data_IF_491113350771
#
_entry.id   IF_491113350771
#
_cell.length_a   1.000
_cell.length_b   1.000
_cell.length_c   1.000
_cell.angle_alpha   90.00
_cell.angle_beta   90.00
_cell.angle_gamma   90.00
#
_symmetry.space_group_name_H-M   'P 1'
#
loop_
_entity.id
_entity.type
_entity.pdbx_description
1 polymer ?
#
# COMPACT_ATOMS: atom_id res chain seq x y z
N UNK A 1 -21.73 -4.65 16.94
CA UNK A 1 -20.38 -4.70 17.11
C UNK A 1 -19.78 -3.01 16.79
N UNK A 2 -19.90 -2.69 18.11
CA UNK A 2 -18.78 -1.44 17.54
C UNK A 2 -17.85 -1.45 17.41
N UNK A 3 -17.36 -0.15 16.26
CA UNK A 3 -16.10 -0.23 15.86
C UNK A 3 -15.51 0.75 16.62
N UNK A 4 -14.57 0.47 17.26
CA UNK A 4 -13.33 1.31 18.48
C UNK A 4 -13.05 2.40 17.40
N UNK A 5 -13.31 3.43 17.03
CA UNK A 5 -12.11 4.28 16.79
C UNK A 5 -11.56 5.14 17.72
N UNK A 6 -9.87 4.18 17.51
CA UNK A 6 -8.76 4.51 18.20
C UNK A 6 -8.04 5.73 17.41
N UNK A 7 -8.54 6.78 18.35
CA UNK A 7 -8.45 8.19 17.95
C UNK A 7 -8.90 8.55 19.20
N UNK A 8 -8.09 8.97 20.57
CA UNK A 8 -8.17 9.30 21.45
C UNK A 8 -6.52 9.54 21.85
N UNK A 9 -5.59 10.43 22.39
CA UNK A 9 -4.69 10.88 23.32
C UNK A 9 -3.87 9.68 23.83
N UNK A 10 -2.29 10.49 23.19
CA UNK A 10 -1.10 10.19 24.21
C UNK A 10 -0.14 11.37 23.35
N UNK A 11 -0.08 12.47 23.92
CA UNK A 11 0.75 13.84 24.30
C UNK A 11 2.01 13.40 24.49
N UNK A 12 2.72 12.94 24.24
CA UNK A 12 4.80 13.12 24.63
C UNK A 12 5.28 12.03 24.51
N UNK A 13 4.67 11.03 24.40
CA UNK A 13 5.77 9.50 24.37
C UNK A 13 4.75 8.70 22.80
N UNK A 14 4.35 9.32 22.42
CA UNK A 14 3.91 8.06 20.68
C UNK A 14 5.26 8.84 19.95
N UNK A 15 6.37 10.08 20.35
CA UNK A 15 6.75 10.49 19.24
C UNK A 15 8.07 9.46 18.76
N UNK A 16 8.70 8.40 19.47
CA UNK A 16 9.01 6.87 19.39
C UNK A 16 8.49 5.88 18.47
N UNK A 17 7.56 5.94 19.33
CA UNK A 17 6.60 4.97 18.66
C UNK A 17 6.22 4.94 17.06
N UNK A 18 6.27 5.79 16.88
CA UNK A 18 5.62 6.19 15.05
C UNK A 18 6.61 5.60 14.32
N UNK A 19 7.91 6.42 14.60
CA UNK A 19 9.15 5.87 13.51
C UNK A 19 9.42 4.44 14.51
N UNK A 20 9.27 3.55 15.22
CA UNK A 20 9.49 2.43 14.79
C UNK A 20 8.41 1.27 14.55
N UNK A 21 6.51 2.10 14.53
CA UNK A 21 6.13 1.40 14.12
C UNK A 21 6.56 1.40 11.99
N UNK A 22 7.11 2.55 11.54
CA UNK A 22 6.98 2.49 10.80
C UNK A 22 7.98 1.40 9.93
N UNK A 23 8.79 1.33 10.77
CA UNK A 23 10.75 0.37 10.84
C UNK A 23 9.69 -0.78 10.53
N UNK A 24 9.01 -1.16 11.87
CA UNK A 24 8.50 -2.90 11.66
C UNK A 24 7.29 -2.96 10.66
N UNK A 25 6.88 -1.81 9.83
CA UNK A 25 5.77 -2.04 8.85
C UNK A 25 7.24 -2.25 7.76
N UNK A 26 7.74 -1.27 7.67
CA UNK A 26 8.93 -1.45 6.28
C UNK A 26 9.64 -3.10 5.98
N UNK A 27 9.80 -3.65 7.60
CA UNK A 27 10.03 -5.05 7.62
C UNK A 27 9.52 -5.79 7.19
N UNK A 28 8.27 -5.76 7.62
CA UNK A 28 7.15 -6.71 7.90
C UNK A 28 6.70 -6.68 5.87
N UNK A 29 6.85 -5.27 4.93
CA UNK A 29 6.06 -5.49 3.98
C UNK A 29 7.87 -5.35 2.98
N UNK A 30 9.17 -6.15 3.71
CA UNK A 30 10.48 -6.00 2.64
C UNK A 30 10.70 -4.53 2.01
N UNK A 31 10.27 -3.55 2.61
CA UNK A 31 10.47 -2.42 1.42
C UNK A 31 12.38 -2.39 1.61
N UNK A 32 12.86 -2.63 0.56
CA UNK A 32 13.94 -2.13 0.35
C UNK A 32 14.48 -0.82 -0.23
N UNK A 33 14.99 -0.04 0.38
CA UNK A 33 15.29 1.47 -0.19
C UNK A 33 15.82 1.20 -1.65
N UNK A 34 15.17 0.94 -2.58
CA UNK A 34 15.71 0.64 -4.38
C UNK A 34 16.42 2.39 -4.98
N UNK A 35 16.52 3.21 -4.27
CA UNK A 35 17.22 4.37 -4.61
C UNK A 35 19.33 4.00 -4.65
N UNK A 36 19.38 3.87 -6.26
CA UNK A 36 20.74 4.27 -6.27
C UNK A 36 21.90 4.98 -5.25
N UNK A 37 21.17 6.59 -4.97
CA UNK A 37 21.92 7.75 -3.98
C UNK A 37 22.06 6.96 -2.79
N UNK A 38 20.84 6.11 -2.31
CA UNK A 38 20.78 6.22 -0.88
C UNK A 38 22.22 5.02 -0.50
N UNK A 39 22.23 4.30 -1.43
CA UNK A 39 23.26 2.80 -1.37
C UNK A 39 24.44 4.09 -1.35
N UNK A 40 24.48 4.71 -2.35
CA UNK A 40 25.96 5.03 -2.64
C UNK A 40 26.48 6.11 -1.27
N UNK A 41 25.72 7.26 -0.55
CA UNK A 41 25.75 7.39 0.72
C UNK A 41 25.74 6.90 2.15
N UNK A 42 25.28 5.51 1.73
CA UNK A 42 25.44 4.82 3.23
C UNK A 42 26.68 4.43 3.28
N UNK A 43 26.92 4.02 1.63
CA UNK A 43 28.60 3.03 1.10
C UNK A 43 29.42 4.75 1.72
N UNK A 44 29.54 5.60 1.18
CA UNK A 44 30.49 6.61 1.51
C UNK A 44 30.34 6.62 2.99
N UNK A 45 29.56 6.76 3.83
CA UNK A 45 29.86 6.99 5.34
C UNK A 45 29.81 5.95 5.77
N UNK A 46 29.90 4.68 5.65
CA UNK A 46 30.77 3.20 6.19
C UNK A 46 32.01 2.82 6.16
N UNK A 47 32.29 3.48 4.51
CA UNK A 47 33.50 3.55 3.99
C UNK A 47 34.69 5.13 4.65
N UNK A 48 34.04 6.01 5.31
CA UNK A 48 34.53 6.98 5.71
C UNK A 48 34.90 6.90 7.13
N UNK A 49 36.22 6.67 7.41
CA UNK A 49 36.62 6.60 9.04
C UNK A 49 36.25 8.09 9.29
N UNK A 50 35.98 8.08 10.48
CA UNK A 50 35.96 9.58 11.44
C UNK A 50 37.21 10.13 11.62
N UNK A 51 38.49 10.21 10.81
CA UNK A 51 39.32 10.57 11.28
C UNK A 51 39.02 12.27 10.23
N UNK A 52 39.13 13.10 11.22
CA UNK A 52 38.46 14.44 11.43
C UNK A 52 39.76 14.64 10.50
N UNK A 53 39.64 16.00 9.67
CA UNK A 53 40.17 16.43 8.26
C UNK A 53 41.25 17.37 9.16
N UNK A 54 41.60 16.92 9.68
CA UNK A 54 43.14 18.04 10.60
C UNK A 54 43.84 18.22 9.75
N UNK A 55 43.37 19.28 8.98
CA UNK A 55 44.04 20.45 8.48
C UNK A 55 45.65 20.10 8.25
N UNK A 56 45.91 19.50 6.93
CA UNK A 56 47.02 19.58 6.78
C UNK A 56 46.99 20.68 6.25
N UNK A 57 48.00 22.19 7.00
CA UNK A 57 48.35 23.09 6.61
C UNK A 57 48.83 23.87 7.83
N UNK A 58 49.90 24.23 7.96
CA UNK A 58 50.88 24.19 9.25
C UNK A 58 50.95 26.03 9.35
N UNK A 59 49.52 26.12 10.57
CA UNK A 59 49.87 27.63 10.81
C UNK A 59 49.02 27.35 12.56
N UNK A 60 50.40 27.10 13.32
CA UNK A 60 50.49 27.19 14.89
C UNK A 60 49.48 28.61 15.03
N UNK A 61 48.37 28.58 15.96
CA UNK A 61 47.45 29.44 16.49
C UNK A 61 47.63 29.05 17.95
N UNK A 62 48.11 29.79 19.13
CA UNK A 62 48.02 29.12 20.09
C UNK A 62 47.52 30.42 21.19
N UNK A 63 46.54 29.76 21.46
CA UNK A 63 45.44 29.84 23.13
C UNK A 63 44.15 29.35 22.52
N UNK A 64 43.52 28.60 23.31
CA UNK A 64 42.28 27.87 23.33
C UNK A 64 41.54 27.14 21.83
N UNK A 65 42.22 25.98 21.28
CA UNK A 65 41.85 25.21 20.21
C UNK A 65 40.09 24.98 20.45
N UNK A 66 39.24 26.20 19.86
CA UNK A 66 37.83 26.54 20.03
C UNK A 66 38.06 24.98 18.86
N UNK A 67 36.82 23.93 19.04
CA UNK A 67 37.16 22.72 18.42
C UNK A 67 35.96 22.89 17.24
N UNK A 68 35.97 22.80 16.56
CA UNK A 68 35.37 23.13 15.37
C UNK A 68 34.80 24.49 15.15
N UNK A 69 35.02 25.63 15.38
CA UNK A 69 34.05 26.73 15.15
C UNK A 69 33.23 26.71 16.89
N UNK A 70 33.27 25.55 18.13
CA UNK A 70 32.79 26.20 19.46
C UNK A 70 33.99 26.19 20.59
N UNK A 71 33.34 27.28 21.01
CA UNK A 71 34.20 28.02 22.52
C UNK A 71 34.70 26.95 23.26
N UNK A 72 33.23 25.69 23.78
CA UNK A 72 34.18 25.07 24.10
C UNK A 72 33.28 23.43 24.13
N UNK A 73 34.04 22.39 24.77
CA UNK A 73 33.94 21.39 23.95
C UNK A 73 31.89 20.80 24.65
N UNK A 74 31.40 21.43 25.79
CA UNK A 74 30.22 21.35 26.35
C UNK A 74 29.32 22.56 25.18
N UNK A 75 29.60 22.77 24.75
CA UNK A 75 29.10 23.38 23.80
C UNK A 75 28.39 22.79 22.11
N UNK A 76 29.87 22.71 21.78
CA UNK A 76 29.50 21.63 20.77
C UNK A 76 28.96 20.37 21.06
N UNK A 77 28.88 19.92 22.10
CA UNK A 77 27.52 18.54 22.83
C UNK A 77 26.61 18.67 22.88
N UNK A 78 26.34 20.15 23.53
CA UNK A 78 24.75 20.40 23.46
C UNK A 78 24.21 20.61 22.26
N UNK A 79 25.28 21.66 21.20
CA UNK A 79 24.51 21.33 19.54
C UNK A 79 24.24 20.40 19.25
N UNK A 80 25.15 19.69 19.31
CA UNK A 80 24.65 17.96 18.13
C UNK A 80 23.48 17.19 19.09
N UNK A 81 23.05 17.50 20.60
CA UNK A 81 22.25 17.00 21.34
C UNK A 81 20.74 17.84 20.96
N UNK A 82 20.74 19.15 20.51
CA UNK A 82 19.64 19.89 19.81
C UNK A 82 19.13 19.51 18.27
N UNK A 83 20.57 19.24 17.61
CA UNK A 83 20.62 18.99 16.22
C UNK A 83 19.75 17.29 16.04
N UNK A 84 20.27 16.67 17.17
CA UNK A 84 19.70 14.98 16.76
C UNK A 84 18.48 15.46 17.53
N UNK A 85 17.92 16.10 18.78
CA UNK A 85 16.45 16.33 19.05
C UNK A 85 15.71 16.58 17.86
N UNK A 86 16.17 17.80 16.56
CA UNK A 86 15.05 18.39 15.72
C UNK A 86 15.19 17.29 14.74
N UNK A 87 16.27 16.64 14.40
CA UNK A 87 16.02 15.68 13.72
C UNK A 87 15.25 14.77 13.96
N UNK A 88 15.22 13.89 15.22
CA UNK A 88 13.99 12.84 15.40
C UNK A 88 12.94 13.91 15.58
N UNK A 89 12.51 14.48 15.68
CA UNK A 89 11.22 15.29 16.14
C UNK A 89 10.66 15.20 14.72
N UNK A 90 11.45 15.79 13.47
CA UNK A 90 11.29 15.99 12.00
C UNK A 90 10.83 14.30 11.47
N UNK A 91 11.78 13.21 11.82
CA UNK A 91 11.75 12.28 11.53
C UNK A 91 10.07 11.27 12.27
N UNK A 92 9.89 11.71 13.53
CA UNK A 92 8.40 11.52 13.49
C UNK A 92 7.58 11.64 13.38
N UNK A 93 7.56 13.26 12.42
CA UNK A 93 6.75 14.14 12.14
C UNK A 93 6.26 12.84 10.43
N UNK A 94 7.32 12.75 9.86
CA UNK A 94 7.43 12.02 9.06
C UNK A 94 6.94 11.16 9.22
N UNK A 95 6.97 10.32 9.94
CA UNK A 95 6.31 8.93 9.93
C UNK A 95 4.96 8.85 10.46
N UNK A 96 4.68 9.64 11.17
CA UNK A 96 3.15 9.93 11.15
C UNK A 96 2.51 10.16 9.97
N UNK A 97 2.83 10.64 9.11
CA UNK A 97 2.36 11.27 7.58
C UNK A 97 2.50 10.01 6.83
N UNK A 98 3.00 9.09 7.14
CA UNK A 98 3.05 7.77 6.41
C UNK A 98 2.53 6.43 6.75
N UNK A 99 2.55 6.49 8.43
CA UNK A 99 1.22 5.67 8.65
C UNK A 99 -0.01 6.18 8.13
N UNK A 100 -0.36 7.46 8.33
CA UNK A 100 -1.74 7.75 7.51
C UNK A 100 -2.08 7.80 6.20
N UNK A 101 -1.12 7.82 5.40
CA UNK A 101 -1.21 7.70 3.96
C UNK A 101 -1.17 6.29 3.32
N UNK A 102 -0.76 5.12 4.51
CA UNK A 102 -1.04 4.00 4.45
C UNK A 102 -2.38 3.56 4.63
N UNK A 103 -2.55 3.80 5.56
CA UNK A 103 -4.54 3.74 6.45
C UNK A 103 -5.46 4.52 4.97
N UNK A 104 -4.96 5.13 4.58
CA UNK A 104 -6.10 6.13 3.79
C UNK A 104 -5.90 5.80 2.41
N UNK A 105 -4.60 5.11 1.84
CA UNK A 105 -4.34 4.23 0.57
C UNK A 105 -5.09 2.73 0.94
N UNK A 106 -5.12 2.38 1.95
CA UNK A 106 -5.79 1.11 1.86
C UNK A 106 -6.96 0.89 2.21
N UNK A 107 -7.83 1.98 2.82
CA UNK A 107 -9.19 2.19 2.84
C UNK A 107 -9.88 2.60 1.30
N UNK A 108 -8.85 3.43 0.31
CA UNK A 108 -9.68 3.74 -0.80
C UNK A 108 -9.53 2.07 -1.73
N UNK A 109 -8.50 1.72 -1.37
CA UNK A 109 -8.39 0.35 -2.17
C UNK A 109 -9.51 -0.63 -2.18
N UNK A 110 -9.36 -0.82 -0.60
CA UNK A 110 -10.80 -1.63 -0.24
C UNK A 110 -12.28 -0.83 -0.82
N UNK A 111 -12.12 0.32 -0.62
CA UNK A 111 -13.79 0.94 -1.60
C UNK A 111 -14.22 0.96 -2.46
N UNK A 112 -12.46 0.96 -3.78
CA UNK A 112 -12.38 0.68 -4.58
C UNK A 112 -13.16 -0.61 -5.58
N UNK A 113 -12.29 -1.52 -4.91
CA UNK A 113 -12.64 -2.98 -4.83
C UNK A 113 -14.63 -3.63 -4.53
N UNK A 114 -15.02 -3.06 -3.64
CA UNK A 114 -16.20 -2.88 -2.90
C UNK A 114 -17.07 -2.25 -3.87
N UNK A 115 -16.66 -0.67 -4.51
CA UNK A 115 -17.46 -0.39 -5.55
C UNK A 115 -17.36 -1.23 -7.06
N UNK A 116 -16.34 -1.84 -7.31
CA UNK A 116 -16.58 -2.72 -8.52
C UNK A 116 -16.90 -3.73 -8.30
N UNK A 117 -17.13 -4.92 -7.26
CA UNK A 117 -18.19 -5.95 -7.00
C UNK A 117 -19.86 -4.89 -6.55
N UNK A 118 -19.95 -4.40 -6.20
CA UNK A 118 -21.36 -3.64 -6.39
C UNK A 118 -21.73 -3.99 -7.91
N UNK A 119 -20.70 -2.28 -8.35
CA UNK A 119 -21.63 -2.98 -10.00
C UNK A 119 -21.61 -4.09 -11.03
N UNK A 120 -20.84 -5.50 -10.60
CA UNK A 120 -20.58 -6.38 -11.03
C UNK A 120 -21.92 -7.14 -10.53
N UNK A 121 -22.23 -6.92 -9.69
CA UNK A 121 -23.81 -7.27 -8.70
C UNK A 121 -25.24 -6.63 -9.79
N UNK A 122 -24.83 -5.68 -10.12
CA UNK A 122 -26.04 -4.83 -10.13
C UNK A 122 -26.19 -4.94 -11.75
N UNK A 123 -24.70 -5.25 -12.78
CA UNK A 123 -24.88 -5.67 -13.91
C UNK A 123 -25.84 -6.86 -13.91
N UNK A 124 -25.25 -8.16 -13.06
CA UNK A 124 -25.91 -9.26 -13.07
C UNK A 124 -27.35 -9.46 -12.33
N UNK A 125 -27.40 -8.44 -11.79
CA UNK A 125 -28.64 -8.09 -11.51
C UNK A 125 -30.01 -7.60 -12.62
N UNK A 126 -29.37 -6.58 -13.31
CA UNK A 126 -30.13 -6.32 -14.38
C UNK A 126 -30.34 -7.39 -15.90
N UNK A 127 -29.45 -8.45 -15.80
CA UNK A 127 -29.45 -9.02 -16.73
C UNK A 127 -30.71 -10.19 -16.44
N UNK A 128 -30.60 -10.38 -15.00
CA UNK A 128 -31.53 -11.55 -14.84
C UNK A 128 -32.69 -10.87 -14.66
N UNK A 129 -33.23 -9.48 -14.53
CA UNK A 129 -34.58 -8.96 -14.77
C UNK A 129 -34.93 -8.97 -15.82
N UNK A 130 -34.15 -8.68 -16.98
CA UNK A 130 -34.53 -8.49 -18.18
C UNK A 130 -34.78 -10.03 -19.19
N UNK A 131 -34.23 -11.09 -18.62
CA UNK A 131 -34.86 -12.46 -18.85
C UNK A 131 -35.81 -13.03 -17.78
N UNK A 132 -36.37 -12.15 -16.85
CA UNK A 132 -37.56 -12.66 -16.10
C UNK A 132 -38.33 -12.00 -16.68
N UNK A 133 -38.51 -11.13 -17.35
CA UNK A 133 -39.46 -9.88 -17.70
C UNK A 133 -39.52 -10.51 -19.52
N UNK A 134 -39.19 -11.30 -19.63
CA UNK A 134 -39.09 -11.70 -21.34
C UNK A 134 -39.63 -13.09 -21.09
N UNK A 135 -39.58 -14.03 -19.84
CA UNK A 135 -40.39 -15.23 -19.47
C UNK A 135 -41.45 -14.59 -19.00
N UNK A 136 -42.05 -13.55 -18.21
CA UNK A 136 -43.04 -12.70 -17.97
C UNK A 136 -44.28 -12.94 -19.10
N UNK A 137 -43.74 -12.15 -20.21
CA UNK A 137 -44.25 -11.85 -21.49
C UNK A 137 -44.53 -13.40 -22.45
N UNK A 138 -43.80 -14.25 -22.13
CA UNK A 138 -43.54 -15.85 -22.61
C UNK A 138 -44.19 -16.42 -21.74
N UNK A 139 -45.15 -16.12 -20.53
CA UNK A 139 -46.23 -16.89 -19.80
C UNK A 139 -47.93 -17.85 -20.35
N UNK A 140 -47.99 -16.39 -21.52
CA UNK A 140 -49.38 -16.73 -21.79
C UNK A 140 -49.15 -18.02 -23.08
N UNK A 141 -47.74 -18.22 -22.96
CA UNK A 141 -47.21 -19.67 -23.88
C UNK A 141 -47.45 -20.82 -23.17
N UNK A 142 -48.02 -21.89 -23.59
CA UNK A 142 -47.73 -23.12 -22.62
C UNK A 142 -46.57 -23.74 -23.10
N UNK A 143 -45.79 -23.94 -21.35
CA UNK A 143 -44.93 -24.69 -21.17
C UNK A 143 -44.20 -25.35 -22.23
N UNK A 144 -45.12 -26.37 -22.57
CA UNK A 144 -44.94 -27.20 -23.76
C UNK A 144 -43.96 -26.74 -25.25
N UNK A 145 -44.20 -25.71 -25.52
CA UNK A 145 -43.86 -24.88 -26.95
C UNK A 145 -42.62 -24.00 -26.07
N UNK A 146 -42.21 -23.36 -24.78
CA UNK A 146 -40.86 -22.75 -24.70
C UNK A 146 -39.66 -23.67 -24.98
N UNK A 147 -39.79 -24.89 -24.12
CA UNK A 147 -38.72 -26.14 -24.60
C UNK A 147 -38.62 -26.61 -25.92
N UNK A 148 -39.21 -26.48 -26.75
CA UNK A 148 -39.30 -27.00 -28.28
C UNK A 148 -38.50 -25.95 -29.11
N UNK A 149 -38.14 -25.02 -28.71
CA UNK A 149 -37.23 -23.84 -29.50
C UNK A 149 -35.82 -24.01 -29.21
N UNK A 150 -35.55 -23.48 -28.30
CA UNK A 150 -33.97 -23.47 -27.78
C UNK A 150 -33.67 -24.20 -27.01
N UNK A 151 -33.31 -25.32 -26.56
CA UNK A 151 -31.99 -26.20 -25.70
C UNK A 151 -30.78 -24.85 -26.20
N UNK A 152 -29.85 -24.32 -25.00
CA UNK A 152 -28.80 -23.65 -24.98
C UNK A 152 -27.93 -24.57 -25.74
N UNK A 153 -27.73 -25.86 -25.89
CA UNK A 153 -27.25 -26.30 -26.87
C UNK A 153 -27.47 -26.85 -27.89
N UNK A 154 -28.11 -25.84 -28.42
CA UNK A 154 -28.37 -25.82 -29.89
C UNK A 154 -26.98 -24.64 -30.50
N UNK A 155 -26.78 -23.97 -30.14
CA UNK A 155 -25.36 -23.06 -29.95
C UNK A 155 -23.90 -23.62 -30.38
N UNK A 156 -23.90 -25.10 -29.76
CA UNK A 156 -22.90 -26.00 -29.48
C UNK A 156 -22.85 -27.28 -30.57
N UNK A 157 -24.07 -26.65 -31.60
CA UNK A 157 -24.19 -27.85 -32.66
C UNK A 157 -25.10 -29.19 -32.26
N UNK A 158 -25.43 -29.19 -30.66
CA UNK A 158 -26.15 -30.71 -30.07
C UNK A 158 -27.43 -30.28 -30.24
N UNK A 159 -28.04 -31.17 -30.90
CA UNK A 159 -29.84 -31.28 -31.08
C UNK A 159 -30.03 -32.89 -30.36
N UNK A 160 -31.39 -32.84 -30.45
CA UNK A 160 -31.56 -34.31 -29.35
C UNK A 160 -31.47 -35.09 -29.96
N UNK A 161 -31.33 -35.73 -30.99
CA UNK A 161 -30.71 -36.44 -31.92
C UNK A 161 -29.30 -36.58 -32.22
N UNK A 162 -28.53 -35.86 -31.92
CA UNK A 162 -26.60 -35.58 -31.48
C UNK A 162 -26.74 -36.48 -30.18
N UNK A 163 -27.82 -36.28 -29.17
CA UNK A 163 -27.62 -36.43 -27.46
C UNK A 163 -27.83 -38.26 -27.49
N UNK A 164 -28.98 -38.29 -28.26
CA UNK A 164 -29.72 -40.05 -27.85
C UNK A 164 -28.96 -41.06 -29.15
N UNK A 165 -27.85 -40.25 -30.26
CA UNK A 165 -27.12 -41.34 -31.16
C UNK A 165 -25.77 -41.41 -30.38
N UNK A 166 -25.31 -40.76 -29.47
CA UNK A 166 -23.78 -40.86 -28.81
C UNK A 166 -22.66 -40.90 -30.19
N UNK A 167 -22.64 -40.37 -31.51
CA UNK A 167 -21.94 -40.06 -31.98
C UNK A 167 -21.45 -38.84 -32.70
N UNK A 168 -20.46 -38.39 -31.86
CA UNK A 168 -19.88 -37.25 -32.41
C UNK A 168 -19.13 -37.65 -33.99
N UNK A 169 -19.21 -36.54 -34.83
CA UNK A 169 -18.28 -36.31 -36.07
C UNK A 169 -17.71 -35.31 -35.76
N UNK A 170 -16.30 -35.63 -35.81
CA UNK A 170 -15.16 -34.36 -35.61
C UNK A 170 -15.16 -33.64 -37.17
N UNK A 171 -15.38 -32.53 -37.42
CA UNK A 171 -14.60 -31.45 -38.38
C UNK A 171 -13.25 -30.85 -38.35
#
# INVERSE_FOLDING_TARGET
MEFRELGAEENSEGDTEDLDNVKALTEKLKLQTRRPSYFEWKERLQNRPWTGDVLKDGITCPTVRNICGFDTIDDALEWLRNELREMQLQDNRLARQLIRLRGEIHQLKVEQVCHRHKEMLDDATYELEECGEESDLLCDIPLKAAFALSTPLKHLGLTKMNINSRRFSLC
#
